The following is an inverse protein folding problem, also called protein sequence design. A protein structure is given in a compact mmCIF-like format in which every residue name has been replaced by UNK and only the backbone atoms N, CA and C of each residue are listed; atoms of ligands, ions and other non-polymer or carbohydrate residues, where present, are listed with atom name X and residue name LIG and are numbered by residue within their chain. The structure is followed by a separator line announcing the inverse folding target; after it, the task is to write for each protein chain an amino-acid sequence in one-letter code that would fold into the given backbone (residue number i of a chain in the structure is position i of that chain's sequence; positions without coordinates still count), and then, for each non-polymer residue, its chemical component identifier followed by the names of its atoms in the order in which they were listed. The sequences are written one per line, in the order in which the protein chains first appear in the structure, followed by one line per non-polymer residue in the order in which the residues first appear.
data_IF_013546803941
#
_entry.id   IF_013546803941
#
_cell.length_a   1.000
_cell.length_b   1.000
_cell.length_c   1.000
_cell.angle_alpha   90.00
_cell.angle_beta   90.00
_cell.angle_gamma   90.00
#
_symmetry.space_group_name_H-M   'P 1'
#
loop_
_entity.id
_entity.type
_entity.pdbx_description
1 polymer ?
#
# COMPACT_ATOMS: atom_id res chain seq x y z
N UNK A 1 48.04 34.84 -14.10
CA UNK A 1 47.38 34.87 -15.00
C UNK A 1 46.23 33.73 -15.23
N UNK A 2 44.69 34.07 -15.35
CA UNK A 2 43.40 32.93 -15.25
C UNK A 2 43.63 31.89 -14.75
N UNK A 3 42.47 31.66 -14.38
CA UNK A 3 40.94 31.52 -14.59
C UNK A 3 40.26 30.84 -13.88
N UNK A 4 39.21 31.74 -12.93
CA UNK A 4 37.88 31.14 -12.77
C UNK A 4 36.73 30.03 -13.28
N UNK A 5 36.23 29.03 -13.02
CA UNK A 5 34.73 28.36 -13.34
C UNK A 5 34.31 27.78 -12.81
N UNK A 6 33.45 27.75 -11.86
CA UNK A 6 32.09 27.08 -12.12
C UNK A 6 31.95 25.97 -11.37
N UNK A 7 32.02 26.09 -10.12
CA UNK A 7 31.17 25.03 -9.17
C UNK A 7 29.62 25.14 -9.16
N UNK A 8 28.73 24.59 -10.31
CA UNK A 8 27.50 24.75 -10.81
C UNK A 8 26.63 24.74 -9.42
N UNK A 9 26.00 25.90 -8.79
CA UNK A 9 25.09 25.72 -8.29
C UNK A 9 23.84 24.98 -8.32
N UNK A 10 23.97 23.49 -7.58
CA UNK A 10 23.00 22.48 -7.33
C UNK A 10 21.58 23.79 -6.91
N UNK A 11 20.78 23.77 -8.34
CA UNK A 11 19.72 24.36 -7.87
C UNK A 11 18.68 23.28 -6.98
N UNK A 12 18.51 23.82 -6.07
CA UNK A 12 18.01 23.42 -4.74
C UNK A 12 16.59 23.78 -5.31
N UNK A 13 15.82 22.96 -6.40
CA UNK A 13 14.18 22.48 -6.66
C UNK A 13 13.60 22.85 -5.06
N UNK A 14 13.07 23.98 -4.36
CA UNK A 14 12.11 24.49 -3.76
C UNK A 14 10.83 23.49 -3.66
N UNK A 15 10.64 22.65 -3.08
CA UNK A 15 9.49 22.07 -3.19
C UNK A 15 8.58 22.96 -1.90
N UNK A 16 7.37 23.56 -3.00
CA UNK A 16 6.58 24.91 -2.79
C UNK A 16 5.72 23.71 -1.00
N UNK A 17 5.28 24.22 -0.17
CA UNK A 17 4.55 23.49 0.53
C UNK A 17 3.42 23.02 0.40
N UNK A 18 2.48 23.27 -0.55
CA UNK A 18 1.85 23.15 -1.06
C UNK A 18 1.71 21.53 -1.49
N UNK A 19 2.91 20.87 -2.45
CA UNK A 19 3.30 19.87 -2.74
C UNK A 19 3.44 18.96 -1.33
N UNK A 20 4.10 19.34 -0.56
CA UNK A 20 4.55 18.90 0.93
C UNK A 20 2.85 18.36 1.57
N UNK A 21 1.97 19.54 1.79
CA UNK A 21 0.84 19.06 2.26
C UNK A 21 0.07 18.30 1.11
N UNK A 22 -0.12 18.20 -0.42
CA UNK A 22 -0.37 16.89 -0.84
C UNK A 22 0.31 15.51 -0.23
N UNK A 23 1.41 15.17 -0.21
CA UNK A 23 1.78 14.15 -0.33
C UNK A 23 1.62 13.62 1.13
N UNK A 24 1.87 14.30 2.45
CA UNK A 24 1.22 14.44 3.97
C UNK A 24 -0.48 13.47 3.55
N UNK A 25 -1.40 14.51 2.81
CA UNK A 25 -2.20 14.21 2.74
C UNK A 25 -2.44 12.45 2.48
N UNK A 26 -2.16 12.11 1.36
CA UNK A 26 -1.21 11.08 0.96
C UNK A 26 -1.37 10.18 1.84
N UNK A 27 0.02 10.14 2.42
CA UNK A 27 0.19 9.30 3.36
C UNK A 27 -0.84 9.18 4.44
N UNK A 28 -1.63 10.34 4.75
CA UNK A 28 -2.32 10.08 6.22
C UNK A 28 -3.63 8.99 5.60
N UNK A 29 -4.00 9.30 4.33
CA UNK A 29 -5.56 8.29 4.04
C UNK A 29 -4.55 7.03 3.81
N UNK A 30 -3.43 6.79 3.54
CA UNK A 30 -2.64 5.41 3.73
C UNK A 30 -2.65 4.52 4.72
N UNK A 31 -2.22 5.67 5.37
CA UNK A 31 -1.91 4.78 7.04
C UNK A 31 -3.48 4.93 7.65
N UNK A 32 -4.54 5.26 7.46
CA UNK A 32 -5.22 5.11 8.02
C UNK A 32 -6.57 4.09 7.52
N UNK A 33 -6.11 3.63 6.11
CA UNK A 33 -5.97 2.50 5.54
C UNK A 33 -5.58 1.64 6.01
N UNK A 34 -4.32 1.70 6.27
CA UNK A 34 -3.84 0.32 6.36
C UNK A 34 -3.84 0.02 7.92
N UNK A 35 -3.62 0.70 8.93
CA UNK A 35 -3.60 0.92 10.63
C UNK A 35 -4.78 -0.07 10.93
N UNK A 36 -5.64 0.19 10.70
CA UNK A 36 -6.86 -0.47 11.05
C UNK A 36 -7.53 -1.73 10.40
N UNK A 37 -6.90 -1.53 9.14
CA UNK A 37 -6.99 -3.07 8.17
C UNK A 37 -6.43 -4.51 8.82
N UNK A 38 -4.94 -4.04 9.06
CA UNK A 38 -4.03 -5.13 9.64
C UNK A 38 -5.15 -5.44 11.32
N UNK A 39 -4.52 -4.68 12.05
CA UNK A 39 -4.98 -4.71 13.44
C UNK A 39 -6.23 -5.23 13.75
N UNK A 40 -7.37 -4.40 13.03
CA UNK A 40 -8.45 -4.24 13.63
C UNK A 40 -9.26 -5.54 12.78
N UNK A 41 -9.41 -5.22 11.48
CA UNK A 41 -11.10 -5.91 10.54
C UNK A 41 -10.65 -7.10 10.62
N UNK A 42 -8.81 -7.84 10.26
CA UNK A 42 -8.79 -8.74 10.00
C UNK A 42 -8.77 -10.25 11.51
N UNK A 43 -8.75 -9.17 12.66
CA UNK A 43 -8.85 -9.95 13.62
C UNK A 43 -10.40 -10.36 14.00
N UNK A 44 -10.99 -8.97 13.70
CA UNK A 44 -12.72 -9.35 13.53
C UNK A 44 -13.42 -10.29 12.90
N UNK A 45 -13.12 -10.07 11.33
CA UNK A 45 -13.49 -11.03 10.69
C UNK A 45 -13.17 -12.82 10.53
N UNK A 46 -11.57 -13.01 11.40
CA UNK A 46 -11.31 -14.19 11.78
C UNK A 46 -12.23 -15.09 12.43
N UNK A 47 -12.77 -14.09 13.86
CA UNK A 47 -13.53 -14.49 15.06
C UNK A 47 -14.68 -14.66 14.25
N UNK A 48 -15.32 -13.87 13.06
CA UNK A 48 -17.18 -14.04 12.67
C UNK A 48 -16.39 -15.35 12.21
N UNK A 49 -15.69 -15.59 11.10
CA UNK A 49 -15.32 -16.81 10.24
C UNK A 49 -14.69 -18.15 10.87
N UNK A 50 -14.05 -17.89 11.80
CA UNK A 50 -13.58 -19.46 12.70
C UNK A 50 -13.94 -19.45 14.03
N UNK A 51 -15.60 -20.49 14.16
CA UNK A 51 -15.50 -20.34 15.37
C UNK A 51 -15.04 -21.50 16.24
N UNK A 52 -13.53 -22.20 15.85
CA UNK A 52 -12.86 -22.84 17.02
C UNK A 52 -11.51 -22.33 17.18
N UNK A 53 -11.87 -21.44 18.76
CA UNK A 53 -10.70 -20.55 19.29
C UNK A 53 -9.70 -20.94 19.20
N UNK A 54 -9.18 -22.52 19.52
CA UNK A 54 -7.95 -22.74 19.00
C UNK A 54 -6.88 -22.52 17.84
N UNK A 55 -8.36 -22.67 16.73
CA UNK A 55 -7.33 -22.40 15.58
C UNK A 55 -7.54 -21.01 14.93
N UNK A 56 -8.02 -20.10 15.59
CA UNK A 56 -8.14 -18.59 15.09
C UNK A 56 -7.11 -17.60 15.64
N UNK A 57 -5.61 -18.08 16.12
CA UNK A 57 -4.43 -17.55 16.13
C UNK A 57 -3.77 -18.15 15.01
N UNK A 58 -4.11 -19.76 14.94
CA UNK A 58 -3.52 -19.72 13.29
C UNK A 58 -3.75 -19.89 12.10
N UNK A 59 -5.10 -19.24 11.88
CA UNK A 59 -5.58 -18.89 10.58
C UNK A 59 -5.53 -17.60 10.22
N UNK A 60 -5.22 -15.96 11.47
CA UNK A 60 -4.85 -15.24 11.71
C UNK A 60 -3.46 -15.31 10.96
N UNK A 61 -2.44 -15.81 11.54
CA UNK A 61 -0.94 -16.12 11.14
C UNK A 61 -0.77 -16.61 9.78
N UNK A 62 -1.31 -17.30 9.69
CA UNK A 62 -1.60 -18.13 7.96
C UNK A 62 -2.11 -16.62 6.99
N UNK A 63 -3.42 -16.15 7.44
CA UNK A 63 -3.90 -15.19 6.80
C UNK A 63 -2.27 -14.03 6.48
N UNK A 64 -1.71 -13.50 8.08
CA UNK A 64 -1.07 -12.65 7.87
C UNK A 64 0.50 -12.82 6.90
N UNK A 65 0.70 -14.33 6.91
CA UNK A 65 1.63 -14.57 6.45
C UNK A 65 1.84 -14.41 4.84
N UNK A 66 0.62 -15.30 4.19
CA UNK A 66 0.40 -14.81 3.01
C UNK A 66 0.48 -13.13 2.88
N UNK A 67 -0.50 -12.30 3.49
CA UNK A 67 0.02 -11.15 3.22
C UNK A 67 1.53 -10.68 3.08
N UNK A 68 1.95 -10.84 3.93
CA UNK A 68 3.45 -10.42 4.67
C UNK A 68 4.79 -10.84 3.22
N UNK A 69 4.26 -11.47 2.56
CA UNK A 69 5.28 -12.46 1.05
C UNK A 69 4.71 -11.44 0.21
N UNK A 70 3.44 -10.83 0.27
CA UNK A 70 3.35 -9.97 -0.93
C UNK A 70 3.64 -8.76 -0.62
N UNK A 71 3.37 -7.89 1.09
CA UNK A 71 4.01 -6.75 1.32
C UNK A 71 5.66 -6.48 1.17
N UNK A 72 6.30 -8.22 1.40
CA UNK A 72 7.89 -7.97 1.22
C UNK A 72 8.07 -7.31 -0.54
N UNK A 73 7.40 -8.67 -1.05
CA UNK A 73 7.70 -8.75 -2.68
C UNK A 73 7.26 -7.52 -3.80
N UNK A 74 5.73 -6.38 -3.35
CA UNK A 74 5.54 -5.81 -4.18
C UNK A 74 5.87 -4.48 -4.31
N UNK A 75 6.43 -3.87 -2.83
CA UNK A 75 6.96 -2.63 -2.97
C UNK A 75 8.06 -2.77 -4.16
N UNK A 76 8.84 -3.71 -3.90
CA UNK A 76 10.39 -3.20 -4.77
C UNK A 76 9.61 -3.69 -6.10
N UNK A 77 8.89 -4.35 -6.57
CA UNK A 77 8.74 -4.52 -8.15
C UNK A 77 7.43 -3.64 -8.38
N UNK A 78 6.84 -2.90 -7.54
CA UNK A 78 6.08 -1.89 -8.09
C UNK A 78 7.18 -0.50 -7.86
N UNK A 79 8.26 -0.42 -7.09
CA UNK A 79 9.22 0.81 -7.11
C UNK A 79 9.62 0.83 -8.33
N UNK A 80 10.26 -0.19 -8.86
CA UNK A 80 11.20 -0.30 -10.08
C UNK A 80 10.41 -0.12 -11.57
N UNK A 81 8.86 -0.52 -11.22
CA UNK A 81 8.02 -0.38 -12.15
C UNK A 81 7.75 1.18 -12.74
N UNK A 82 7.74 1.88 -11.46
CA UNK A 82 7.12 3.36 -11.42
C UNK A 82 8.20 4.22 -11.94
N UNK A 83 9.88 3.34 -11.83
CA UNK A 83 11.00 4.54 -12.30
C UNK A 83 11.09 4.67 -13.77
N UNK A 84 10.02 3.17 -14.27
CA UNK A 84 10.44 3.33 -16.03
C UNK A 84 8.88 3.51 -16.39
N UNK A 85 7.88 4.22 -15.83
CA UNK A 85 6.91 4.83 -16.38
C UNK A 85 6.91 6.63 -16.67
N UNK A 86 6.68 7.21 -18.21
CA UNK A 86 6.82 8.57 -18.42
C UNK A 86 5.69 9.02 -18.54
N UNK A 87 4.76 9.40 -17.72
CA UNK A 87 4.03 9.50 -17.88
C UNK A 87 3.60 11.51 -17.56
N UNK A 88 2.39 12.32 -18.34
CA UNK A 88 2.77 13.38 -18.28
C UNK A 88 1.61 14.40 -16.78
N UNK A 89 1.46 12.96 -15.93
CA UNK A 89 1.23 13.32 -14.80
C UNK A 89 1.93 12.85 -13.69
N UNK A 90 3.23 12.88 -13.90
CA UNK A 90 4.63 12.34 -13.49
C UNK A 90 4.46 11.49 -12.98
N UNK A 91 5.68 10.27 -12.92
CA UNK A 91 6.22 9.20 -12.72
C UNK A 91 5.36 8.36 -11.87
N UNK A 92 5.04 8.90 -10.77
CA UNK A 92 4.66 8.24 -9.04
C UNK A 92 2.93 8.30 -9.42
N UNK A 93 2.19 9.78 -9.45
CA UNK A 93 0.67 9.94 -9.26
C UNK A 93 0.04 8.94 -10.16
N UNK A 94 0.25 8.37 -11.08
CA UNK A 94 -0.84 7.57 -11.63
C UNK A 94 -0.77 6.15 -10.69
N UNK A 95 0.19 5.23 -10.53
CA UNK A 95 0.56 4.26 -9.86
C UNK A 95 -0.62 4.45 -8.58
N UNK A 96 0.09 5.70 -7.56
CA UNK A 96 -0.99 5.53 -6.58
C UNK A 96 -2.26 5.62 -6.70
N UNK A 97 -3.05 6.49 -7.55
CA UNK A 97 -4.08 6.97 -7.99
C UNK A 97 -4.38 5.42 -8.48
N UNK A 98 -4.14 4.48 -9.67
CA UNK A 98 -4.51 3.36 -9.87
C UNK A 98 -4.34 1.99 -8.93
N UNK A 99 -3.50 1.78 -7.96
CA UNK A 99 -2.96 0.90 -6.73
C UNK A 99 -4.78 1.47 -5.73
N UNK A 100 -5.04 2.21 -5.77
CA UNK A 100 -5.81 3.08 -4.31
C UNK A 100 -7.29 2.25 -5.21
N UNK A 101 -7.77 2.81 -6.65
CA UNK A 101 -8.52 2.14 -7.05
C UNK A 101 -8.85 0.73 -7.19
N UNK A 102 -7.45 0.09 -7.19
CA UNK A 102 -7.90 -1.08 -7.57
C UNK A 102 -7.99 -2.15 -5.91
N UNK A 103 -7.63 -1.49 -5.02
CA UNK A 103 -7.78 -2.09 -3.67
C UNK A 103 -9.10 -2.36 -3.01
N UNK A 104 -9.90 -1.31 -3.94
CA UNK A 104 -11.49 -1.48 -3.43
C UNK A 104 -12.11 -2.18 -3.84
N UNK A 105 -11.78 -3.24 -4.80
CA UNK A 105 -12.46 -4.63 -5.59
C UNK A 105 -12.04 -5.68 -4.02
N UNK A 106 -10.74 -5.69 -3.61
CA UNK A 106 -10.18 -6.19 -2.52
C UNK A 106 -11.39 -6.44 -1.41
N UNK A 107 -11.76 -4.46 -1.26
CA UNK A 107 -12.16 -4.60 0.43
C UNK A 107 -13.86 -5.21 0.27
N UNK A 108 -14.26 -5.04 -1.20
CA UNK A 108 -15.66 -5.55 -1.07
C UNK A 108 -15.78 -6.87 -1.15
N UNK A 109 -15.16 -7.43 -1.79
CA UNK A 109 -14.38 -8.91 -1.57
C UNK A 109 -14.39 -10.07 -0.01
N UNK A 110 -14.39 -8.75 0.63
CA UNK A 110 -13.73 -9.27 2.10
C UNK A 110 -15.84 -8.72 2.95
N UNK A 111 -15.98 -7.84 2.40
CA UNK A 111 -17.27 -6.91 2.80
C UNK A 111 -18.57 -8.43 2.69
N UNK A 112 -17.90 -9.17 2.00
CA UNK A 112 -19.27 -9.80 1.23
C UNK A 112 -18.65 -11.38 1.89
N UNK A 113 -17.77 -11.50 2.79
CA UNK A 113 -17.01 -12.79 2.52
C UNK A 113 -17.95 -13.63 3.70
N UNK A 114 -18.01 -14.65 3.21
CA UNK A 114 -19.06 -16.09 4.02
C UNK A 114 -18.16 -17.10 4.04
N UNK A 115 -16.39 -17.39 3.79
CA UNK A 115 -15.83 -18.25 4.26
C UNK A 115 -14.27 -17.45 4.40
N UNK A 116 -13.51 -18.51 5.60
CA UNK A 116 -12.24 -17.99 5.33
C UNK A 116 -11.16 -17.80 3.97
N UNK A 117 -11.56 -19.00 3.34
CA UNK A 117 -10.82 -18.92 2.33
C UNK A 117 -11.39 -17.18 1.29
N UNK A 118 -12.23 -16.96 1.18
CA UNK A 118 -13.02 -15.99 0.86
C UNK A 118 -12.05 -14.76 1.01
N UNK A 119 -12.05 -14.63 2.41
CA UNK A 119 -11.83 -13.79 3.02
C UNK A 119 -9.59 -13.41 2.98
N UNK A 120 -8.66 -14.59 3.17
CA UNK A 120 -7.72 -14.79 2.65
C UNK A 120 -7.33 -14.41 1.47
N UNK A 121 -8.41 -14.34 -0.06
CA UNK A 121 -8.15 -13.65 -1.36
C UNK A 121 -8.44 -12.57 -1.21
N UNK A 122 -9.40 -11.99 0.02
CA UNK A 122 -9.70 -10.52 -0.25
C UNK A 122 -8.54 -10.02 0.35
N UNK A 123 -8.35 -10.02 1.12
CA UNK A 123 -6.61 -9.99 2.06
C UNK A 123 -5.92 -10.12 1.39
N UNK A 124 -5.69 -10.98 0.45
CA UNK A 124 -4.40 -11.11 -0.29
C UNK A 124 -4.60 -9.53 -1.57
N UNK A 125 -5.61 -9.92 -1.89
CA UNK A 125 -5.86 -8.87 -3.08
C UNK A 125 -5.43 -6.98 -2.51
N UNK A 126 -6.12 -7.14 -1.33
CA UNK A 126 -5.40 -5.50 -0.53
C UNK A 126 -3.97 -5.54 -0.36
N UNK A 127 -3.24 -6.58 -0.14
CA UNK A 127 -1.83 -6.79 0.17
C UNK A 127 -1.27 -6.38 -1.28
N UNK A 128 -1.48 -6.81 -2.33
CA UNK A 128 -1.16 -6.33 -3.48
C UNK A 128 -1.32 -5.38 -4.00
N UNK A 129 -2.34 -4.11 -3.56
CA UNK A 129 -2.80 -2.98 -4.17
C UNK A 129 -2.49 -1.86 -3.43
#
# INVERSE_FOLDING_TARGET
MATATGVGERFQARFGTFRHISLSAFWFGSFFLWQPFTFVIIQDQVDQLVPDRNAQGAAIGLAVSVGGLFAMTIPPLVGAISDRLTTPFGRRRPIMIGASILTLPGFLLMATSHSYLQLVIGYAWVQFF
#
